data_IF_393763347883
#
_entry.id   IF_393763347883
#
_cell.length_a   1.000
_cell.length_b   1.000
_cell.length_c   1.000
_cell.angle_alpha   90.00
_cell.angle_beta   90.00
_cell.angle_gamma   90.00
#
_symmetry.space_group_name_H-M   'P 1'
#
loop_
_entity.id
_entity.type
_entity.pdbx_description
1 polymer ?
#
# COMPACT_ATOMS: atom_id res chain seq x y z
N UNK A 1 -18.44 26.01 29.75
CA UNK A 1 -18.28 25.19 28.71
C UNK A 1 -17.46 25.31 27.54
N UNK A 2 -16.35 25.15 27.39
CA UNK A 2 -15.09 25.30 26.19
C UNK A 2 -16.01 24.84 24.90
N UNK A 3 -15.72 25.22 23.73
CA UNK A 3 -16.22 24.74 22.52
C UNK A 3 -15.98 23.24 22.11
N UNK A 4 -16.27 22.57 22.35
CA UNK A 4 -15.65 20.85 22.27
C UNK A 4 -14.61 21.05 21.00
N UNK A 5 -13.64 20.60 20.96
CA UNK A 5 -13.02 19.86 20.23
C UNK A 5 -13.02 19.07 19.01
N UNK A 6 -13.59 20.13 18.05
CA UNK A 6 -14.39 19.84 16.64
C UNK A 6 -12.94 18.57 16.14
N UNK A 7 -13.84 17.73 15.75
CA UNK A 7 -12.79 16.16 15.36
C UNK A 7 -11.96 16.56 14.06
N UNK A 8 -10.34 15.97 14.19
CA UNK A 8 -9.93 16.25 12.90
C UNK A 8 -10.60 15.99 11.81
N UNK A 9 -10.87 16.65 10.79
CA UNK A 9 -11.38 16.33 9.18
C UNK A 9 -10.98 15.05 8.73
N UNK A 10 -11.55 14.33 8.16
CA UNK A 10 -11.38 12.75 7.80
C UNK A 10 -10.21 12.90 6.89
N UNK A 11 -8.97 12.32 7.43
CA UNK A 11 -7.61 11.83 7.19
C UNK A 11 -7.88 11.80 5.35
N UNK A 12 -6.94 12.43 4.56
CA UNK A 12 -6.91 12.07 3.47
C UNK A 12 -6.94 10.59 2.96
N UNK A 13 -7.48 10.04 2.27
CA UNK A 13 -7.47 8.65 1.90
C UNK A 13 -6.17 8.41 0.82
N UNK A 14 -5.66 7.78 1.37
CA UNK A 14 -4.56 6.93 0.23
C UNK A 14 -2.94 7.06 1.38
N UNK A 15 -1.65 6.65 0.76
CA UNK A 15 -0.59 6.46 1.72
C UNK A 15 0.00 6.50 2.95
N UNK A 16 1.24 6.34 2.91
CA UNK A 16 1.81 6.50 4.65
C UNK A 16 1.50 7.14 5.33
N UNK A 17 1.44 8.59 4.95
CA UNK A 17 0.90 9.62 5.68
C UNK A 17 0.09 9.94 5.96
N UNK A 18 -1.13 9.89 4.98
CA UNK A 18 -2.76 10.51 4.70
C UNK A 18 -3.69 9.97 5.90
N UNK A 19 -2.94 8.86 6.65
CA UNK A 19 -4.68 8.25 7.66
C UNK A 19 -4.06 7.66 8.90
N UNK A 20 -4.84 7.69 10.37
CA UNK A 20 -4.33 7.35 11.17
C UNK A 20 -4.74 5.57 11.19
N UNK A 21 -4.52 4.70 12.01
CA UNK A 21 -4.31 3.37 12.08
C UNK A 21 -3.54 2.41 11.05
N UNK A 22 -3.90 1.39 11.06
CA UNK A 22 -3.74 0.20 9.63
C UNK A 22 -3.13 1.04 8.33
N UNK A 23 -2.01 1.54 8.18
CA UNK A 23 -1.54 2.04 6.31
C UNK A 23 -0.54 1.32 5.79
N UNK A 24 0.49 0.40 6.28
CA UNK A 24 1.26 0.09 5.74
C UNK A 24 1.77 -1.37 6.25
N UNK A 25 1.53 -2.81 5.15
CA UNK A 25 2.37 -4.12 5.14
C UNK A 25 3.28 -4.88 4.16
N UNK A 26 4.22 -5.21 4.77
CA UNK A 26 4.64 -6.00 3.42
C UNK A 26 4.11 -8.20 3.88
N UNK A 27 4.30 -8.06 2.53
CA UNK A 27 4.19 -9.70 2.21
C UNK A 27 5.76 -10.10 1.27
N UNK A 28 6.08 -11.31 1.98
CA UNK A 28 7.66 -11.68 1.25
C UNK A 28 6.38 -12.51 0.44
N UNK A 29 6.87 -13.45 -0.75
CA UNK A 29 6.41 -13.58 -1.54
C UNK A 29 7.38 -14.38 -3.08
N UNK A 30 7.06 -15.38 -3.38
CA UNK A 30 8.11 -16.24 -5.04
C UNK A 30 7.40 -15.42 -5.83
N UNK A 31 6.34 -15.04 -5.83
CA UNK A 31 5.38 -15.00 -7.41
C UNK A 31 5.03 -13.47 -7.41
N UNK A 32 5.65 -12.72 -7.67
CA UNK A 32 5.40 -11.22 -7.39
C UNK A 32 5.12 -10.75 -8.73
N UNK A 33 5.10 -11.04 -10.00
CA UNK A 33 4.70 -10.35 -11.05
C UNK A 33 3.14 -10.91 -10.98
N UNK A 34 3.21 -12.35 -10.70
CA UNK A 34 1.47 -12.97 -11.08
C UNK A 34 0.56 -12.20 -10.20
N UNK A 35 1.04 -12.03 -8.62
CA UNK A 35 0.18 -11.40 -7.22
C UNK A 35 0.29 -9.79 -8.24
N UNK A 36 0.76 -9.38 -8.94
CA UNK A 36 0.57 -8.02 -9.37
C UNK A 36 0.08 -7.79 -10.63
N UNK A 37 0.09 -8.76 -11.48
CA UNK A 37 -1.29 -8.97 -12.76
C UNK A 37 -2.46 -9.78 -12.15
N UNK A 38 -2.66 -10.41 -11.33
CA UNK A 38 -3.90 -10.14 -10.33
C UNK A 38 -4.37 -9.41 -9.83
N UNK A 39 -3.87 -8.18 -9.13
CA UNK A 39 -4.34 -6.83 -8.67
C UNK A 39 -4.69 -6.21 -9.79
N UNK A 40 -3.52 -5.86 -10.59
CA UNK A 40 -4.49 -5.04 -12.05
C UNK A 40 -5.92 -5.44 -12.45
N UNK A 41 -5.63 -7.11 -13.17
CA UNK A 41 -6.69 -7.66 -13.68
C UNK A 41 -8.26 -7.20 -12.81
N UNK A 42 -7.86 -7.02 -11.51
CA UNK A 42 -8.92 -7.02 -10.55
C UNK A 42 -9.16 -5.39 -10.65
N UNK A 43 -8.74 -4.69 -10.94
CA UNK A 43 -8.84 -3.14 -10.91
C UNK A 43 -8.06 -2.55 -10.14
N UNK A 44 -7.42 -3.00 -8.95
CA UNK A 44 -6.85 -2.54 -7.98
C UNK A 44 -5.66 -1.77 -8.20
N UNK A 45 -5.56 -0.51 -7.60
CA UNK A 45 -4.18 0.65 -8.22
C UNK A 45 -3.06 0.11 -7.72
N UNK A 46 -2.21 -0.15 -8.44
CA UNK A 46 -0.86 0.14 -8.26
C UNK A 46 0.06 1.34 -8.11
N UNK A 47 0.25 1.09 -6.56
CA UNK A 47 0.97 2.59 -6.62
C UNK A 47 2.49 2.65 -6.86
N UNK A 48 3.49 1.44 -6.78
CA UNK A 48 4.68 1.05 -7.53
C UNK A 48 4.82 0.05 -8.30
N UNK A 49 4.94 -0.03 -9.47
CA UNK A 49 5.20 -1.25 -10.33
C UNK A 49 6.02 -2.29 -9.45
N UNK A 50 6.04 -3.11 -10.39
CA UNK A 50 7.38 -4.56 -10.04
C UNK A 50 8.29 -3.44 -10.22
N UNK A 51 9.65 -3.33 -9.42
CA UNK A 51 10.55 -2.12 -9.53
C UNK A 51 11.73 -3.31 -8.54
N UNK A 52 12.70 -3.54 -8.93
CA UNK A 52 14.02 -3.90 -7.94
C UNK A 52 14.39 -2.29 -7.64
N UNK A 53 14.31 -2.46 -6.42
CA UNK A 53 14.62 -1.16 -5.36
C UNK A 53 15.98 -1.39 -4.93
N UNK A 54 16.47 -2.65 -4.79
CA UNK A 54 18.14 -2.51 -4.57
C UNK A 54 18.32 -3.98 -5.08
N UNK A 55 19.83 -4.21 -5.74
CA UNK A 55 20.41 -5.31 -5.57
C UNK A 55 19.56 -6.71 -4.99
N UNK A 56 19.30 -7.67 -5.85
CA UNK A 56 18.18 -8.73 -5.20
C UNK A 56 17.15 -8.69 -4.21
N UNK A 57 16.69 -7.44 -4.20
CA UNK A 57 15.55 -7.09 -3.83
C UNK A 57 14.30 -6.53 -4.47
N UNK A 58 13.12 -7.13 -5.20
CA UNK A 58 12.03 -6.74 -6.35
C UNK A 58 10.88 -5.89 -5.46
N UNK A 59 10.60 -5.15 -5.29
CA UNK A 59 9.05 -4.59 -4.79
C UNK A 59 8.16 -4.17 -5.89
N UNK A 60 6.80 -4.72 -4.85
CA UNK A 60 5.81 -3.73 -5.69
C UNK A 60 4.76 -3.53 -4.85
N UNK A 61 3.94 -2.12 -4.84
CA UNK A 61 2.97 -1.53 -4.11
C UNK A 61 1.72 -1.64 -4.77
N UNK A 62 0.53 -2.32 -3.87
CA UNK A 62 -0.65 -2.49 -4.73
C UNK A 62 -1.74 -1.31 -3.15
N UNK A 63 -2.70 -0.44 -3.49
CA UNK A 63 -3.37 0.12 -2.48
C UNK A 63 -4.71 -1.47 -2.77
N UNK A 64 -5.37 -1.50 -0.96
CA UNK A 64 -6.20 -1.84 -1.09
C UNK A 64 -7.61 -1.19 -0.77
N UNK A 65 -8.68 -1.80 -0.58
CA UNK A 65 -9.79 -1.06 -0.68
C UNK A 65 -9.97 0.04 0.87
N UNK A 66 -9.30 0.09 1.47
CA UNK A 66 -8.97 0.58 2.98
C UNK A 66 -7.85 1.70 2.41
N UNK A 67 -7.03 2.18 1.26
CA UNK A 67 -6.29 2.44 0.79
C UNK A 67 -5.10 2.54 1.47
N UNK A 68 -4.67 1.40 1.53
CA UNK A 68 -3.61 0.81 2.82
C UNK A 68 -2.33 0.73 1.39
N UNK A 69 -1.06 0.47 1.71
CA UNK A 69 -0.21 0.33 1.09
C UNK A 69 0.24 -0.99 1.60
N UNK A 70 0.07 -2.12 0.65
CA UNK A 70 0.73 -3.70 0.80
C UNK A 70 1.92 -3.85 -0.12
N UNK A 71 2.76 -3.76 0.12
CA UNK A 71 3.85 -3.85 -0.34
C UNK A 71 4.04 -5.80 -0.68
N UNK A 72 4.36 -6.09 -1.75
CA UNK A 72 4.43 -6.89 -1.82
C UNK A 72 6.50 -7.01 -1.90
N UNK A 73 7.44 -8.25 -2.07
CA UNK A 73 8.90 -8.15 -1.80
C UNK A 73 8.72 -9.86 -2.31
N UNK A 74 10.01 -9.77 -2.75
CA UNK A 74 10.57 -11.04 -3.56
C UNK A 74 12.38 -10.33 -3.82
N UNK A 75 12.72 -11.85 -3.10
CA UNK A 75 14.66 -11.74 -3.07
C UNK A 75 15.09 -12.51 -4.43
N UNK A 76 16.23 -12.32 -4.76
CA UNK A 76 16.63 -13.19 -5.62
C UNK A 76 18.08 -13.63 -5.56
#
# INVERSE_FOLDING_TARGET
ISPGRSTPADAAPGGIQGAYGFRYWTMIVENLEEIVGQCESAGYKIAVPVTEFRPGTTIAIVEDPDANWVEFVTYS
#
